data_IF_234699979229
#
_entry.id   IF_234699979229
#
_cell.length_a   1.000
_cell.length_b   1.000
_cell.length_c   1.000
_cell.angle_alpha   90.00
_cell.angle_beta   90.00
_cell.angle_gamma   90.00
#
_symmetry.space_group_name_H-M   'P 1'
#
loop_
_entity.id
_entity.type
_entity.pdbx_description
1 polymer ?
#
# COMPACT_ATOMS: atom_id res chain seq x y z
N UNK A 1 -20.77 6.64 -13.13
CA UNK A 1 -19.04 5.93 -12.32
C UNK A 1 -17.92 6.27 -12.90
N UNK A 2 -17.09 6.52 -11.70
CA UNK A 2 -16.00 6.56 -11.64
C UNK A 2 -15.30 5.18 -10.65
N UNK A 3 -14.22 4.50 -12.15
CA UNK A 3 -13.41 4.18 -11.65
C UNK A 3 -11.57 4.81 -11.44
N UNK A 4 -11.31 3.46 -10.37
CA UNK A 4 -10.09 4.28 -9.42
C UNK A 4 -9.31 3.02 -8.99
N UNK A 5 -8.11 2.74 -9.68
CA UNK A 5 -7.21 0.90 -9.52
C UNK A 5 -5.87 1.92 -8.96
N UNK A 6 -5.12 1.57 -7.84
CA UNK A 6 -4.26 1.52 -7.22
C UNK A 6 -3.61 0.17 -6.62
N UNK A 7 -2.19 -0.03 -6.26
CA UNK A 7 -1.53 -0.93 -5.98
C UNK A 7 -1.69 -1.33 -4.56
N UNK A 8 -1.99 -2.36 -4.30
CA UNK A 8 -2.25 -3.27 -3.00
C UNK A 8 -0.86 -4.03 -3.00
N UNK A 9 -0.22 -4.46 -3.77
CA UNK A 9 0.83 -5.46 -3.59
C UNK A 9 1.48 -5.24 -2.99
N UNK A 10 2.53 -6.14 -2.08
CA UNK A 10 3.34 -6.15 -1.37
C UNK A 10 4.43 -5.41 -1.71
N UNK A 11 5.36 -4.32 -0.90
CA UNK A 11 6.26 -3.55 -1.43
C UNK A 11 7.99 -4.65 -1.69
N UNK A 12 7.49 -6.00 -0.56
CA UNK A 12 8.92 -6.63 -0.87
C UNK A 12 8.30 -7.77 -0.90
N UNK A 13 8.48 -8.62 -1.28
CA UNK A 13 8.35 -9.75 -1.65
C UNK A 13 7.30 -10.54 -0.04
N UNK A 14 6.55 -9.72 0.50
CA UNK A 14 5.77 -9.95 1.78
C UNK A 14 4.26 -10.53 1.41
N UNK A 15 3.85 -11.09 2.50
CA UNK A 15 2.55 -11.52 2.34
C UNK A 15 1.63 -10.86 2.10
N UNK A 16 1.79 -9.80 3.02
CA UNK A 16 0.95 -9.04 3.25
C UNK A 16 1.10 -7.84 2.54
N UNK A 17 0.01 -7.13 1.77
CA UNK A 17 -0.08 -5.80 0.75
C UNK A 17 0.04 -4.50 1.71
N UNK A 18 0.05 -3.58 1.19
CA UNK A 18 0.29 -2.38 1.39
C UNK A 18 0.08 -0.89 0.53
N UNK A 19 -1.07 -0.19 1.29
CA UNK A 19 -1.05 0.55 0.22
C UNK A 19 -0.45 2.26 0.45
N UNK A 20 0.19 2.92 -0.14
CA UNK A 20 0.58 3.88 -0.09
C UNK A 20 0.49 4.89 0.62
N UNK A 21 0.96 5.88 1.45
CA UNK A 21 0.36 6.98 1.73
C UNK A 21 0.22 7.63 0.30
N UNK A 22 1.02 7.78 -0.24
CA UNK A 22 1.02 8.78 -1.43
C UNK A 22 -0.38 8.36 -2.67
N UNK A 23 -0.92 7.04 -2.45
CA UNK A 23 -1.94 6.36 -3.21
C UNK A 23 -2.94 7.26 -2.43
N UNK A 24 -3.37 6.66 -0.77
CA UNK A 24 -4.32 7.32 -0.55
C UNK A 24 -4.43 8.84 -0.70
N UNK A 25 -3.12 9.20 -0.50
CA UNK A 25 -3.49 10.77 -0.54
C UNK A 25 -3.72 11.30 -2.23
N UNK A 26 -3.71 10.82 -3.39
CA UNK A 26 -3.63 10.91 -4.59
C UNK A 26 -5.12 10.75 -4.23
N UNK A 27 -5.66 9.89 -4.12
CA UNK A 27 -7.33 9.04 -4.00
C UNK A 27 -8.04 10.33 -3.81
N UNK A 28 -8.00 10.35 -2.47
CA UNK A 28 -8.51 11.37 -1.91
C UNK A 28 -8.84 13.16 -2.34
N UNK A 29 -7.63 13.48 -3.27
CA UNK A 29 -7.44 14.38 -4.22
C UNK A 29 -8.21 14.26 -5.23
N UNK A 30 -8.02 13.64 -5.99
CA UNK A 30 -8.77 12.88 -7.35
C UNK A 30 -10.37 12.92 -6.82
N UNK A 31 -10.87 11.71 -5.71
CA UNK A 31 -11.84 12.10 -5.04
C UNK A 31 -12.98 13.22 -5.13
N UNK A 32 -11.75 14.35 -4.48
CA UNK A 32 -12.59 15.55 -3.78
C UNK A 32 -12.63 16.31 -5.38
N UNK A 33 -11.82 16.49 -6.05
CA UNK A 33 -11.93 17.65 -7.32
C UNK A 33 -13.31 17.32 -8.04
N UNK A 34 -14.49 16.26 -8.58
CA UNK A 34 -15.35 16.34 -9.00
C UNK A 34 -17.02 16.13 -7.82
N UNK A 35 -17.79 16.03 -8.99
CA UNK A 35 -19.02 16.01 -7.86
C UNK A 35 -18.96 14.79 -6.81
N UNK A 36 -18.89 14.66 -5.26
CA UNK A 36 -18.97 13.96 -4.44
C UNK A 36 -20.29 12.91 -4.70
N UNK A 37 -20.78 13.14 -5.00
CA UNK A 37 -22.15 12.31 -5.42
C UNK A 37 -22.04 11.08 -6.31
N UNK A 38 -21.09 11.27 -7.07
CA UNK A 38 -20.62 9.88 -8.15
C UNK A 38 -20.31 8.95 -8.02
N UNK A 39 -21.08 7.79 -8.03
CA UNK A 39 -20.99 6.61 -7.31
C UNK A 39 -19.30 6.35 -7.86
N UNK A 40 -18.68 5.21 -7.19
CA UNK A 40 -17.15 5.19 -7.14
C UNK A 40 -16.81 3.81 -7.00
N UNK A 41 -16.64 2.99 -7.93
CA UNK A 41 -16.18 1.83 -7.80
C UNK A 41 -14.09 1.71 -7.63
N UNK A 42 -13.74 1.41 -6.20
CA UNK A 42 -12.47 1.13 -6.47
C UNK A 42 -11.84 -0.26 -7.17
N UNK A 43 -10.57 -0.52 -7.46
CA UNK A 43 -9.78 -1.31 -8.16
C UNK A 43 -8.63 -1.93 -6.85
N UNK A 44 -8.57 -3.34 -6.51
CA UNK A 44 -7.31 -3.36 -5.96
C UNK A 44 -6.58 -5.17 -6.28
N UNK A 45 -6.02 -5.13 -6.09
CA UNK A 45 -5.28 -6.89 -5.75
C UNK A 45 -5.78 -7.95 -4.14
N UNK A 46 -5.17 -7.19 -3.37
CA UNK A 46 -5.49 -7.56 -2.38
C UNK A 46 -7.19 -7.10 -1.42
N UNK A 47 -7.47 -8.10 -0.88
CA UNK A 47 -9.04 -7.50 0.30
C UNK A 47 -8.63 -5.98 0.94
N UNK A 48 -9.09 -5.32 1.50
CA UNK A 48 -9.12 -4.17 2.30
C UNK A 48 -9.13 -4.71 3.56
N UNK A 49 -8.42 -5.82 4.33
CA UNK A 49 -9.05 -6.34 5.48
C UNK A 49 -7.85 -6.38 6.23
N UNK A 50 -7.74 -6.75 8.04
CA UNK A 50 -6.72 -7.31 8.43
C UNK A 50 -6.37 -8.64 7.50
N UNK A 51 -4.85 -8.72 7.73
CA UNK A 51 -4.33 -9.97 7.43
C UNK A 51 -3.86 -10.07 5.79
N UNK A 52 -4.50 -8.90 4.98
CA UNK A 52 -4.36 -8.96 3.51
C UNK A 52 -3.66 -7.95 3.58
N UNK A 53 -4.32 -6.63 4.43
CA UNK A 53 -3.40 -5.43 3.93
C UNK A 53 -3.15 -4.55 5.29
N UNK A 54 -1.99 -3.94 5.84
CA UNK A 54 -1.28 -3.86 6.61
C UNK A 54 -1.93 -2.91 7.41
N UNK A 55 -2.49 -1.71 6.40
CA UNK A 55 -2.95 -0.32 6.83
C UNK A 55 -3.91 -0.41 5.79
N UNK A 56 -5.02 -1.24 6.03
CA UNK A 56 -6.20 -1.06 5.17
C UNK A 56 -7.13 -0.24 5.52
N UNK A 57 -7.21 -0.14 7.13
CA UNK A 57 -8.03 1.43 8.04
C UNK A 57 -7.93 2.85 7.46
N UNK A 58 -6.49 2.80 6.94
CA UNK A 58 -6.19 4.12 6.54
C UNK A 58 -7.33 4.32 5.35
N UNK A 59 -6.84 3.15 4.28
CA UNK A 59 -7.87 3.51 3.06
C UNK A 59 -9.50 3.86 3.40
N UNK A 60 -9.61 2.39 4.57
CA UNK A 60 -11.24 2.73 4.44
C UNK A 60 -11.65 4.30 4.81
N UNK A 61 -10.88 4.54 5.88
CA UNK A 61 -11.63 5.62 6.84
C UNK A 61 -11.30 7.37 5.56
N UNK A 62 -9.97 6.71 4.67
CA UNK A 62 -9.60 7.87 3.63
C UNK A 62 -11.03 8.27 2.40
N UNK A 63 -11.75 6.85 2.05
CA UNK A 63 -12.41 6.78 1.26
C UNK A 63 -14.21 6.79 1.95
N UNK A 64 -14.85 6.45 3.46
CA UNK A 64 -15.71 6.14 3.69
C UNK A 64 -16.67 7.80 3.48
N UNK A 65 -16.32 9.02 3.40
CA UNK A 65 -17.25 10.25 2.96
C UNK A 65 -17.45 10.02 1.51
N UNK A 66 -16.78 9.42 0.86
CA UNK A 66 -17.41 9.66 -0.72
C UNK A 66 -18.34 8.25 -0.77
N UNK A 67 -19.25 8.41 -2.36
CA UNK A 67 -19.80 7.58 -2.40
C UNK A 67 -19.64 6.07 -3.34
N UNK A 68 -18.65 5.37 -2.27
CA UNK A 68 -17.40 4.17 -2.90
C UNK A 68 -18.78 2.83 -2.85
N UNK A 69 -19.27 2.44 -3.90
CA UNK A 69 -20.08 1.82 -4.19
C UNK A 69 -19.64 -0.36 -4.17
N UNK A 70 -18.16 0.03 -4.08
CA UNK A 70 -17.57 -1.74 -4.33
C UNK A 70 -16.57 -1.41 -4.16
N UNK A 71 -15.81 -2.44 -3.31
CA UNK A 71 -14.16 -2.63 -4.13
C UNK A 71 -14.15 -3.87 -4.76
N UNK A 72 -13.47 -3.92 -5.92
CA UNK A 72 -12.98 -4.88 -6.48
C UNK A 72 -12.04 -5.62 -6.95
N UNK A 73 -11.76 -7.13 -5.89
CA UNK A 73 -10.29 -7.25 -5.99
C UNK A 73 -9.89 -8.97 -6.07
N UNK A 74 -9.08 -9.44 -5.82
CA UNK A 74 -8.09 -10.63 -6.71
C UNK A 74 -8.24 -11.53 -5.51
N UNK A 75 -7.09 -11.67 -5.76
CA UNK A 75 -5.54 -12.50 -4.39
C UNK A 75 -6.48 -14.03 -3.97
N UNK A 76 -7.46 -14.25 -3.62
CA UNK A 76 -7.73 -15.56 -2.65
C UNK A 76 -8.24 -16.52 -4.37
N UNK A 77 -8.49 -16.13 -5.22
CA UNK A 77 -8.33 -17.18 -6.36
C UNK A 77 -9.86 -17.52 -6.71
N UNK A 78 -10.93 -17.39 -5.65
CA UNK A 78 -12.30 -17.52 -5.97
C UNK A 78 -13.55 -16.52 -5.93
N UNK A 79 -14.79 -16.65 -6.15
CA UNK A 79 -15.64 -15.65 -5.96
C UNK A 79 -15.58 -15.45 -4.38
N UNK A 80 -15.92 -14.44 -4.04
CA UNK A 80 -16.39 -14.36 -2.51
C UNK A 80 -17.21 -12.83 -2.33
N UNK A 81 -17.79 -12.37 -1.53
CA UNK A 81 -18.50 -11.06 -0.59
C UNK A 81 -18.07 -10.68 -0.02
N UNK A 82 -17.38 -9.54 0.80
CA UNK A 82 -16.62 -9.06 2.39
C UNK A 82 -17.50 -7.94 2.05
N UNK A 83 -17.30 -7.52 3.49
CA UNK A 83 -17.34 -5.77 3.54
C UNK A 83 -16.21 -5.18 4.47
N UNK A 84 -15.50 -4.42 3.63
CA UNK A 84 -14.45 -3.54 4.45
C UNK A 84 -14.83 -1.89 5.12
N UNK A 85 -15.06 -2.80 6.23
CA UNK A 85 -15.66 -1.36 7.23
C UNK A 85 -17.14 -0.82 6.59
N UNK A 86 -17.98 -1.45 6.25
CA UNK A 86 -19.14 -1.73 5.58
C UNK A 86 -18.97 -1.37 4.17
N UNK A 87 -18.18 -1.04 3.64
CA UNK A 87 -18.08 -0.94 1.96
C UNK A 87 -17.92 -2.35 1.07
N UNK A 88 -18.36 -2.03 0.24
CA UNK A 88 -18.88 -3.46 -0.14
C UNK A 88 -17.58 -4.30 -0.69
N UNK A 89 -17.01 -5.47 -0.89
CA UNK A 89 -16.16 -5.85 -1.65
C UNK A 89 -16.50 -7.46 -2.20
N UNK A 90 -15.78 -7.45 -3.67
CA UNK A 90 -15.98 -8.13 -4.13
C UNK A 90 -14.90 -9.24 -4.76
N UNK A 91 -14.44 -10.10 -4.53
CA UNK A 91 -13.22 -10.84 -4.98
C UNK A 91 -13.57 -11.44 -5.75
N UNK A 92 -13.12 -12.23 -6.49
CA UNK A 92 -12.83 -12.56 -8.26
C UNK A 92 -11.93 -14.20 -8.25
N UNK A 93 -12.50 -14.97 -8.30
CA UNK A 93 -11.58 -16.33 -9.28
C UNK A 93 -10.75 -15.82 -10.07
N UNK A 94 -9.75 -16.46 -9.88
CA UNK A 94 -8.12 -15.95 -11.03
C UNK A 94 -8.64 -16.97 -12.15
N UNK A 95 -8.19 -16.88 -13.20
CA UNK A 95 -7.76 -17.39 -14.63
C UNK A 95 -6.87 -19.13 -14.31
N UNK A 96 -6.63 -18.90 -13.02
CA UNK A 96 -5.33 -20.15 -12.91
C UNK A 96 -6.26 -20.98 -11.93
N UNK A 97 -6.52 -22.54 -12.35
CA UNK A 97 -6.51 -23.26 -12.11
C UNK A 97 -6.95 -23.56 -10.64
N UNK A 98 -6.38 -22.78 -9.90
CA UNK A 98 -6.60 -22.97 -8.14
C UNK A 98 -7.87 -24.11 -7.41
N UNK A 99 -7.95 -24.88 -7.48
CA UNK A 99 -9.20 -26.23 -6.76
C UNK A 99 -10.21 -25.93 -8.03
N UNK A 100 -10.20 -25.75 -9.02
CA UNK A 100 -11.15 -25.51 -10.32
C UNK A 100 -10.47 -26.30 -11.74
N UNK A 101 -11.30 -26.96 -12.06
CA UNK A 101 -10.83 -27.79 -13.18
C UNK A 101 -10.93 -26.90 -14.76
N UNK A 102 -11.32 -25.34 -14.57
CA UNK A 102 -11.02 -24.99 -15.13
C UNK A 102 -11.13 -23.69 -15.18
N UNK A 103 -10.14 -22.62 -16.12
CA UNK A 103 -10.00 -20.90 -15.92
C UNK A 103 -11.64 -20.08 -16.23
N UNK A 104 -11.03 -19.09 -15.73
CA UNK A 104 -12.48 -18.17 -15.71
C UNK A 104 -11.97 -16.74 -15.67
N UNK A 105 -12.96 -16.00 -15.71
CA UNK A 105 -12.96 -14.36 -15.30
C UNK A 105 -13.95 -14.29 -14.96
N UNK A 106 -14.02 -12.92 -14.79
CA UNK A 106 -15.59 -12.09 -14.02
C UNK A 106 -16.23 -10.87 -15.08
N UNK A 107 -17.17 -10.74 -15.02
CA UNK A 107 -17.88 -9.99 -16.32
C UNK A 107 -18.55 -9.10 -15.09
N UNK A 108 -18.14 -7.59 -15.16
CA UNK A 108 -19.11 -6.93 -14.09
C UNK A 108 -19.82 -6.24 -15.52
N UNK A 109 -21.39 -6.19 -15.31
CA UNK A 109 -22.03 -5.02 -16.05
C UNK A 109 -22.82 -4.05 -15.08
N UNK A 110 -22.44 -3.02 -15.20
CA UNK A 110 -23.14 -1.46 -14.22
C UNK A 110 -24.29 -0.78 -15.10
N UNK A 111 -25.23 -1.31 -14.11
CA UNK A 111 -26.52 -0.51 -14.52
C UNK A 111 -26.49 0.62 -13.94
N UNK A 112 -27.96 1.59 -13.98
CA UNK A 112 -27.98 3.05 -12.75
C UNK A 112 -28.25 2.37 -11.45
N UNK A 113 -28.83 1.04 -11.36
CA UNK A 113 -29.46 0.34 -10.19
C UNK A 113 -28.15 -0.53 -9.47
N UNK A 114 -27.42 -0.71 -10.33
CA UNK A 114 -26.85 -2.76 -9.61
C UNK A 114 -25.52 -2.43 -10.41
N UNK A 115 -24.62 -3.08 -9.64
CA UNK A 115 -23.59 -3.58 -9.78
C UNK A 115 -23.23 -5.40 -10.14
N UNK A 116 -23.90 -5.92 -11.15
CA UNK A 116 -23.48 -7.09 -11.68
C UNK A 116 -22.72 -7.97 -11.62
N UNK A 117 -22.11 -8.90 -11.22
CA UNK A 117 -20.70 -9.95 -11.13
C UNK A 117 -21.59 -11.32 -11.89
N UNK A 118 -20.75 -11.50 -13.19
CA UNK A 118 -21.04 -12.92 -13.54
C UNK A 118 -19.77 -13.24 -13.73
N UNK A 119 -19.53 -14.67 -13.72
CA UNK A 119 -18.48 -15.50 -13.53
C UNK A 119 -18.65 -16.34 -15.46
N UNK A 120 -17.15 -15.75 -15.91
CA UNK A 120 -17.40 -16.59 -17.16
C UNK A 120 -16.00 -17.51 -17.04
N UNK A 121 -16.61 -19.02 -17.11
CA UNK A 121 -15.63 -20.29 -16.91
C UNK A 121 -15.35 -20.41 -19.11
N UNK A 122 -14.26 -20.70 -19.28
CA UNK A 122 -13.71 -20.71 -20.65
C UNK A 122 -14.66 -22.10 -20.79
N UNK A 123 -15.02 -22.04 -22.13
CA UNK A 123 -15.89 -22.85 -22.64
C UNK A 123 -17.22 -23.17 -22.52
N UNK A 124 -17.53 -22.04 -21.15
CA UNK A 124 -19.03 -21.79 -21.22
C UNK A 124 -19.83 -20.62 -20.81
N UNK A 125 -20.81 -20.54 -20.37
CA UNK A 125 -21.85 -19.26 -20.87
C UNK A 125 -21.74 -18.30 -19.35
N UNK A 126 -21.71 -16.95 -19.09
CA UNK A 126 -21.79 -16.44 -17.84
C UNK A 126 -23.04 -16.75 -17.41
N UNK A 127 -22.43 -16.58 -15.64
CA UNK A 127 -23.01 -16.98 -15.00
C UNK A 127 -23.19 -15.90 -13.96
N UNK A 128 -24.43 -15.20 -13.81
CA UNK A 128 -24.48 -14.39 -12.59
C UNK A 128 -24.54 -14.97 -11.19
N UNK A 129 -23.30 -14.62 -10.17
CA UNK A 129 -23.10 -14.73 -9.26
C UNK A 129 -23.44 -13.95 -7.64
N UNK A 130 -23.39 -12.39 -8.01
CA UNK A 130 -24.07 -11.56 -7.22
C UNK A 130 -23.97 -10.27 -7.75
N UNK A 131 -25.30 -9.72 -7.29
CA UNK A 131 -25.21 -8.21 -7.69
C UNK A 131 -24.98 -7.25 -6.50
N UNK A 132 -24.63 -5.75 -6.53
CA UNK A 132 -24.33 -5.39 -5.56
C UNK A 132 -25.53 -3.86 -5.93
N UNK A 133 -26.28 -3.19 -4.94
CA UNK A 133 -26.88 -1.95 -5.11
C UNK A 133 -25.78 -0.88 -5.77
N UNK A 134 -26.18 -0.02 -6.64
CA UNK A 134 -25.88 1.50 -6.86
C UNK A 134 -26.33 2.31 -6.21
N UNK A 135 -27.34 2.19 -5.54
CA UNK A 135 -27.74 3.15 -4.47
C UNK A 135 -26.93 4.02 -4.18
N UNK A 136 -27.02 5.44 -4.11
CA UNK A 136 -26.06 6.00 -3.08
C UNK A 136 -25.94 5.88 -1.78
N UNK A 137 -24.95 5.41 -1.39
CA UNK A 137 -24.38 5.54 0.43
C UNK A 137 -22.66 5.60 0.54
N UNK A 138 -23.10 5.96 1.94
CA UNK A 138 -21.72 6.33 2.68
C UNK A 138 -21.78 6.09 3.93
N UNK A 139 -20.96 5.92 3.86
CA UNK A 139 -20.18 5.32 5.81
C UNK A 139 -19.78 5.81 6.66
N UNK A 140 -20.53 5.29 8.23
CA UNK A 140 -20.72 6.27 8.97
C UNK A 140 -18.96 6.70 9.55
N UNK A 141 -18.97 8.04 9.91
CA UNK A 141 -17.48 8.59 10.19
C UNK A 141 -17.87 7.99 11.74
N UNK A 142 -18.15 7.25 12.63
CA UNK A 142 -18.00 6.61 13.86
C UNK A 142 -16.98 5.45 12.98
N UNK A 143 -16.80 5.15 12.32
CA UNK A 143 -15.45 4.14 12.35
C UNK A 143 -15.99 3.06 12.42
N UNK A 144 -15.18 2.04 12.04
CA UNK A 144 -15.38 0.40 11.48
C UNK A 144 -15.50 -0.17 12.71
N UNK A 145 -16.69 -1.22 13.32
CA UNK A 145 -16.73 -2.05 14.11
C UNK A 145 -15.12 -3.01 14.34
N UNK A 146 -14.93 -3.16 13.17
CA UNK A 146 -13.54 -3.63 13.00
C UNK A 146 -12.68 -3.41 13.80
N UNK A 147 -11.69 -4.15 14.22
CA UNK A 147 -10.45 -3.98 15.30
C UNK A 147 -9.09 -3.29 14.79
N UNK A 148 -9.09 -2.01 14.92
CA UNK A 148 -7.95 -1.24 14.22
C UNK A 148 -6.74 -2.26 15.02
N UNK A 149 -5.60 -2.39 14.30
CA UNK A 149 -3.99 -2.05 15.29
C UNK A 149 -4.01 -2.27 16.45
N UNK A 150 -3.95 -3.13 17.63
CA UNK A 150 -3.51 -2.77 19.03
C UNK A 150 -1.93 -2.01 19.13
N UNK A 151 -2.04 -0.69 18.81
CA UNK A 151 -0.59 -0.08 19.12
C UNK A 151 -1.02 0.32 20.53
N UNK A 152 -1.07 -0.25 21.09
CA UNK A 152 -1.60 -0.09 22.99
C UNK A 152 0.19 -0.54 23.64
N UNK A 153 0.75 -1.07 22.73
CA UNK A 153 2.31 -1.41 22.97
C UNK A 153 3.45 0.24 23.24
N UNK A 154 2.54 1.07 22.73
CA UNK A 154 2.99 2.52 22.64
C UNK A 154 3.04 3.11 24.08
N UNK A 155 1.79 2.65 24.46
CA UNK A 155 1.86 3.12 26.10
C UNK A 155 2.59 2.60 27.40
N UNK A 156 3.57 0.98 26.83
CA UNK A 156 3.88 0.66 27.60
C UNK A 156 5.22 0.87 28.08
N UNK A 157 5.65 1.95 27.04
CA UNK A 157 7.12 2.85 27.16
C UNK A 157 6.99 4.15 27.19
N UNK A 158 5.88 4.71 28.31
CA UNK A 158 5.86 5.88 28.66
C UNK A 158 6.84 6.69 28.91
N UNK A 159 8.16 6.33 29.51
CA UNK A 159 9.58 6.94 29.72
C UNK A 159 10.25 7.16 28.42
N UNK A 160 9.33 6.56 27.18
CA UNK A 160 10.22 6.95 25.79
C UNK A 160 9.67 8.29 25.26
N UNK A 161 10.14 9.55 25.57
CA UNK A 161 10.03 10.65 25.21
C UNK A 161 9.96 11.21 23.56
N UNK A 162 9.46 12.11 22.51
CA UNK A 162 9.63 11.94 21.35
C UNK A 162 10.69 12.92 21.29
N UNK A 163 12.21 13.08 21.22
CA UNK A 163 12.88 14.15 20.96
C UNK A 163 12.52 14.76 19.65
N UNK A 164 12.31 14.54 18.30
CA UNK A 164 11.43 14.90 16.95
C UNK A 164 10.97 14.11 16.18
N UNK A 165 10.22 14.25 15.14
CA UNK A 165 9.36 13.40 14.15
C UNK A 165 9.66 14.21 12.96
N UNK A 166 10.52 13.76 11.64
CA UNK A 166 10.32 13.77 10.58
C UNK A 166 9.00 13.53 9.39
N UNK A 167 8.05 14.27 9.08
CA UNK A 167 6.91 13.82 8.14
C UNK A 167 7.69 13.43 6.79
N UNK A 168 8.00 12.40 5.90
CA UNK A 168 8.23 12.37 4.97
C UNK A 168 7.35 12.33 3.44
N UNK A 169 6.20 11.78 4.20
CA UNK A 169 5.14 12.05 3.16
C UNK A 169 6.04 10.46 2.23
N UNK A 170 6.14 9.56 2.33
CA UNK A 170 6.60 8.34 1.62
C UNK A 170 6.80 7.53 2.34
N UNK A 171 6.53 6.04 1.97
CA UNK A 171 6.51 4.75 2.66
C UNK A 171 8.29 4.89 3.64
N UNK A 172 8.36 3.99 4.26
CA UNK A 172 9.51 3.82 4.93
C UNK A 172 9.76 2.13 5.57
N UNK A 173 10.32 1.55 4.52
CA UNK A 173 10.54 -0.05 4.56
C UNK A 173 12.04 -0.67 5.84
N UNK A 174 12.46 0.52 5.09
CA UNK A 174 14.20 0.22 5.85
C UNK A 174 14.45 0.68 7.45
N UNK A 175 15.06 -0.01 8.86
CA UNK A 175 14.96 0.02 9.45
C UNK A 175 16.46 1.37 9.49
N UNK A 176 15.96 2.22 10.83
CA UNK A 176 17.18 3.30 10.73
C UNK A 176 18.59 3.27 11.58
N UNK A 177 19.42 3.20 10.80
CA UNK A 177 20.52 3.19 11.49
C UNK A 177 21.55 4.29 11.90
N UNK A 178 22.13 4.17 12.84
CA UNK A 178 22.68 5.15 13.73
C UNK A 178 24.19 5.23 13.86
N UNK A 179 25.10 6.14 13.21
CA UNK A 179 26.39 6.34 13.21
C UNK A 179 26.65 7.32 13.47
N UNK A 180 27.59 7.49 14.86
CA UNK A 180 28.23 9.14 15.40
C UNK A 180 26.66 9.53 15.59
N UNK A 181 26.57 10.80 15.38
CA UNK A 181 25.72 11.97 15.58
C UNK A 181 24.52 11.93 14.21
N UNK A 182 24.46 10.89 13.67
CA UNK A 182 23.97 10.63 12.09
C UNK A 182 22.73 9.42 11.93
N UNK A 183 21.38 9.88 11.50
CA UNK A 183 20.87 8.69 11.39
C UNK A 183 20.28 8.68 9.66
N UNK A 184 20.53 7.75 9.17
CA UNK A 184 20.38 7.09 8.22
C UNK A 184 18.60 6.01 7.92
N UNK A 185 17.96 6.23 6.50
CA UNK A 185 16.90 5.73 6.49
C UNK A 185 16.47 6.00 4.76
N UNK A 186 16.16 4.73 4.86
CA UNK A 186 16.17 4.70 3.16
C UNK A 186 14.58 4.50 2.62
N UNK A 187 14.06 5.40 1.84
CA UNK A 187 12.77 5.26 1.35
C UNK A 187 12.13 4.32 0.30
N UNK A 188 10.62 4.29 0.09
CA UNK A 188 10.19 3.66 -1.33
C UNK A 188 10.29 4.22 -2.43
N UNK A 189 10.77 5.64 -2.10
CA UNK A 189 11.33 6.53 -3.57
C UNK A 189 12.26 6.50 -3.86
N UNK A 190 13.19 5.81 -3.31
CA UNK A 190 14.68 5.32 -3.56
C UNK A 190 15.50 6.37 -3.21
N UNK A 191 14.99 7.46 -2.14
CA UNK A 191 16.15 8.02 -1.48
C UNK A 191 17.04 7.67 -0.06
N UNK A 192 18.06 7.85 0.02
CA UNK A 192 18.58 7.49 1.45
C UNK A 192 18.85 8.77 2.04
N UNK A 193 18.74 9.10 3.40
CA UNK A 193 18.74 10.30 3.79
C UNK A 193 19.27 10.14 4.96
N UNK A 194 20.18 11.27 5.58
CA UNK A 194 20.59 11.42 6.43
C UNK A 194 20.11 12.33 7.57
N UNK A 195 19.95 12.23 8.83
CA UNK A 195 19.40 13.29 9.51
C UNK A 195 20.46 13.42 10.45
N UNK A 196 20.29 14.54 11.43
CA UNK A 196 21.23 14.53 12.63
C UNK A 196 20.24 13.88 13.68
N UNK A 197 20.86 13.07 14.24
CA UNK A 197 20.09 12.69 15.66
C UNK A 197 19.61 13.17 16.69
N UNK A 198 20.46 14.65 17.06
CA UNK A 198 20.27 15.42 17.96
C UNK A 198 18.89 16.18 17.60
N UNK A 199 18.15 16.77 16.47
CA UNK A 199 17.12 17.71 16.36
C UNK A 199 16.73 16.97 14.52
N UNK A 200 17.02 16.26 14.50
CA UNK A 200 16.15 15.60 12.87
C UNK A 200 16.12 16.31 11.61
N UNK A 201 17.44 17.47 11.70
CA UNK A 201 17.57 18.22 10.46
C UNK A 201 18.10 17.09 9.95
N UNK A 202 17.80 17.05 9.00
CA UNK A 202 18.40 16.87 7.45
C UNK A 202 19.67 17.50 7.21
N UNK A 203 20.57 16.46 6.56
CA UNK A 203 21.86 16.84 6.36
C UNK A 203 22.34 16.73 4.68
N UNK A 204 21.64 15.47 4.70
CA UNK A 204 21.92 15.37 2.85
C UNK A 204 21.18 14.09 2.67
N UNK A 205 20.92 13.70 1.40
CA UNK A 205 20.34 12.79 0.70
C UNK A 205 20.97 11.91 -0.71
N UNK A 206 20.51 11.03 -0.76
CA UNK A 206 21.26 10.49 -2.51
C UNK A 206 19.60 9.53 -3.08
N UNK A 207 19.76 10.31 -3.98
CA UNK A 207 18.54 9.29 -4.89
C UNK A 207 19.21 7.63 -5.78
N UNK A 208 18.77 6.72 -5.04
CA UNK A 208 18.82 5.49 -6.12
C UNK A 208 17.82 5.93 -7.23
N UNK A 209 17.77 5.12 -8.27
CA UNK A 209 16.56 5.07 -9.38
C UNK A 209 15.32 4.19 -8.65
N UNK A 210 15.32 3.27 -7.66
CA UNK A 210 14.41 2.50 -7.27
C UNK A 210 14.50 2.44 -5.75
N UNK A 211 13.32 1.69 -5.34
CA UNK A 211 13.18 1.45 -3.47
C UNK A 211 14.30 1.47 -3.14
N UNK A 212 14.65 1.77 -1.77
CA UNK A 212 15.73 1.19 -0.74
C UNK A 212 14.61 0.47 0.36
N UNK A 213 14.54 -0.79 0.24
CA UNK A 213 13.83 -1.06 1.61
C UNK A 213 14.70 -1.92 2.79
N UNK A 214 15.82 -2.14 2.22
CA UNK A 214 17.00 -2.73 3.11
C UNK A 214 17.47 -2.25 4.18
N UNK A 215 17.81 -2.40 5.31
CA UNK A 215 18.12 -1.44 6.01
C UNK A 215 19.65 -1.11 5.83
N UNK A 216 20.22 0.31 6.13
CA UNK A 216 21.46 0.18 5.51
C UNK A 216 22.23 0.10 6.52
N UNK A 217 23.83 -0.12 6.05
CA UNK A 217 24.62 -0.75 6.86
C UNK A 217 25.79 0.52 6.84
N UNK A 218 26.47 0.70 8.49
CA UNK A 218 27.30 1.94 8.51
C UNK A 218 28.44 0.96 8.88
N UNK A 219 29.77 1.50 8.55
CA UNK A 219 31.00 0.89 9.11
C UNK A 219 32.18 2.02 8.39
N UNK A 220 33.33 2.50 9.05
CA UNK A 220 34.36 3.05 8.87
C UNK A 220 34.26 4.32 7.72
N UNK A 221 33.11 4.82 7.83
CA UNK A 221 32.64 6.21 7.16
C UNK A 221 31.98 6.39 5.95
N UNK A 222 31.86 4.65 5.83
CA UNK A 222 30.64 4.61 4.63
C UNK A 222 29.61 3.96 5.03
N UNK A 223 28.53 4.22 4.36
CA UNK A 223 27.37 3.87 4.23
C UNK A 223 27.10 3.04 2.95
N UNK A 224 26.60 2.08 3.35
CA UNK A 224 26.22 0.62 2.07
C UNK A 224 24.81 0.49 2.39
N UNK A 225 24.08 0.92 0.83
CA UNK A 225 22.40 -0.18 1.05
C UNK A 225 22.78 -0.52 -0.19
N UNK A 226 21.78 -0.68 -0.61
CA UNK A 226 20.78 -1.98 -1.38
C UNK A 226 19.81 -1.07 -2.40
N UNK A 227 19.22 -1.20 -3.76
CA UNK A 227 18.29 -0.48 -4.11
C UNK A 227 17.56 -1.90 -5.05
N UNK A 228 16.15 -1.15 -4.84
CA UNK A 228 15.37 -2.39 -6.26
C UNK A 228 15.71 -1.98 -7.82
N UNK A 229 16.40 -0.74 -7.74
CA UNK A 229 17.25 -0.51 -9.21
C UNK A 229 18.06 -1.65 -9.51
N UNK A 230 18.86 -2.89 -9.14
CA UNK A 230 20.00 -3.82 -9.36
C UNK A 230 20.45 -3.07 -8.90
N UNK A 231 21.30 -2.68 -7.68
CA UNK A 231 22.79 -1.86 -7.36
C UNK A 231 22.80 -2.27 -5.87
N UNK A 232 24.03 -2.01 -5.27
CA UNK A 232 24.68 -2.05 -4.29
C UNK A 232 25.40 -0.66 -4.27
N UNK A 233 25.33 0.90 -3.06
CA UNK A 233 25.54 1.53 -3.16
C UNK A 233 26.17 1.73 -2.45
N UNK A 234 28.03 2.39 -2.52
CA UNK A 234 28.44 2.99 -1.12
C UNK A 234 28.98 4.39 -0.53
N UNK A 235 28.08 5.10 -0.02
CA UNK A 235 28.30 6.34 -0.02
C UNK A 235 28.77 7.21 1.42
N UNK A 236 30.05 8.20 0.99
CA UNK A 236 30.58 8.78 2.47
C UNK A 236 29.37 9.14 2.84
N UNK A 237 29.64 8.52 4.35
CA UNK A 237 28.11 8.48 5.49
C UNK A 237 28.23 9.96 5.96
N UNK A 238 29.13 11.10 5.87
CA UNK A 238 29.01 12.29 6.22
C UNK A 238 29.00 13.20 5.27
N UNK A 239 28.85 13.41 4.13
CA UNK A 239 28.38 14.26 3.22
C UNK A 239 27.61 13.52 1.65
N UNK A 240 27.21 12.23 1.64
CA UNK A 240 26.16 11.07 0.81
C UNK A 240 27.00 11.44 -0.68
N UNK A 241 28.12 11.26 -0.73
CA UNK A 241 28.87 11.62 -2.14
C UNK A 241 29.15 10.20 -2.33
N UNK A 242 28.70 9.76 -3.38
CA UNK A 242 28.89 8.44 -4.21
C UNK A 242 30.56 7.86 -3.72
N UNK A 243 30.92 6.81 -2.91
CA UNK A 243 32.26 6.48 -3.25
C UNK A 243 32.19 5.25 -4.52
N UNK A 244 31.11 4.22 -4.32
CA UNK A 244 31.26 2.78 -5.10
C UNK A 244 29.52 2.46 -5.43
N UNK A 245 29.64 2.04 -6.56
CA UNK A 245 28.35 1.76 -7.10
C UNK A 245 28.87 -0.16 -7.76
N UNK A 246 28.05 -1.18 -7.27
CA UNK A 246 28.31 -2.50 -7.90
C UNK A 246 26.79 -3.24 -8.40
N UNK A 247 26.58 -3.02 -9.52
CA UNK A 247 25.79 -3.70 -10.13
C UNK A 247 25.32 -4.89 -9.67
N UNK A 248 24.21 -5.37 -9.62
CA UNK A 248 23.27 -6.84 -9.12
C UNK A 248 22.47 -7.48 -10.14
N UNK A 249 22.44 -8.84 -10.27
CA UNK A 249 21.72 -9.48 -11.62
C UNK A 249 20.23 -9.30 -10.96
N UNK A 250 19.84 -9.09 -9.56
CA UNK A 250 18.51 -8.64 -9.63
C UNK A 250 18.34 -7.43 -8.05
N UNK A 251 17.02 -7.21 -8.22
CA UNK A 251 16.79 -5.94 -6.77
C UNK A 251 17.77 -6.55 -5.40
N UNK A 252 17.96 -5.19 -5.19
CA UNK A 252 18.60 -5.53 -4.01
C UNK A 252 17.77 -4.82 -2.11
N UNK A 253 17.09 -5.98 -1.72
CA UNK A 253 16.09 -5.75 -0.26
C UNK A 253 16.40 -5.80 0.65
#
# INVERSE_FOLDING_TARGET
VRFFGFNTGPVLRMADGHVSPQDITWLKEELSKKDKSLPVILTTHYPLQYGDVDNWYELTDAVRTFNIRAVLGGHYHRNAVFAYDGIPGLINRSNLRAKADVGGYSIYTVTPDSLIASEQTIGGEPKRWVALSMTDKYYDEQGSKTKYPDISVNQTYQQVNEKWVVKTGVGIFSSPVIWKNNVYVGDDLGKLTCYNLKNGKKKWNYSSKNRIAGTPAVADGIVVFGSADKNIYGLNAVNGKLIWKIPTNQPVL
#
